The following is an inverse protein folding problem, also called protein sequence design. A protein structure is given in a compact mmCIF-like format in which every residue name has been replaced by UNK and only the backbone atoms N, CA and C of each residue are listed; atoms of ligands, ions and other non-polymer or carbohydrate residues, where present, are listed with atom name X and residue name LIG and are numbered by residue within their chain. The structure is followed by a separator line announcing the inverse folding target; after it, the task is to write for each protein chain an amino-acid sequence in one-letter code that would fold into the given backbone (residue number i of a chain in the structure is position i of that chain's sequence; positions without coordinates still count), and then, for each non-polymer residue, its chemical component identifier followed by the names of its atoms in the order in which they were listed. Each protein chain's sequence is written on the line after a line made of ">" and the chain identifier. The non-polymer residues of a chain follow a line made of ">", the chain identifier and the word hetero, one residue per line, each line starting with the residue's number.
data_IF_135586866271
#
_entry.id   IF_135586866271
#
_cell.length_a   1.000
_cell.length_b   1.000
_cell.length_c   1.000
_cell.angle_alpha   90.00
_cell.angle_beta   90.00
_cell.angle_gamma   90.00
#
_symmetry.space_group_name_H-M   'P 1'
#
loop_
_entity.id
_entity.type
_entity.pdbx_description
1 polymer ?
#
# COMPACT_ATOMS: atom_id res chain seq x y z
N UNK A 1 -12.89 -5.30 -26.53
CA UNK A 1 -13.65 -5.52 -25.35
C UNK A 1 -14.25 -3.62 -25.34
N UNK A 2 -15.50 -3.97 -24.93
CA UNK A 2 -16.45 -2.13 -24.69
C UNK A 2 -15.82 -1.44 -23.45
N UNK A 3 -14.91 -0.78 -23.71
CA UNK A 3 -14.55 0.20 -22.36
C UNK A 3 -16.30 0.94 -22.18
N UNK A 4 -16.60 0.20 -20.66
CA UNK A 4 -18.08 0.35 -20.07
C UNK A 4 -17.11 1.63 -18.95
N UNK A 5 -16.98 2.93 -19.55
CA UNK A 5 -16.88 3.95 -18.41
C UNK A 5 -17.65 3.57 -17.30
N UNK A 6 -16.15 3.63 -16.17
CA UNK A 6 -16.57 3.20 -14.61
C UNK A 6 -17.58 5.13 -14.53
N UNK A 7 -18.90 4.87 -14.24
CA UNK A 7 -19.35 6.33 -13.37
C UNK A 7 -19.55 6.20 -11.79
N UNK A 8 -19.85 7.07 -11.61
CA UNK A 8 -20.39 7.18 -10.23
C UNK A 8 -22.06 6.65 -9.61
N UNK A 9 -22.71 7.25 -10.92
CA UNK A 9 -24.07 6.36 -10.78
C UNK A 9 -24.35 5.12 -11.50
N UNK A 10 -23.72 4.41 -12.17
CA UNK A 10 -23.12 3.10 -12.24
C UNK A 10 -23.44 1.90 -10.64
N UNK A 11 -22.65 2.69 -9.60
CA UNK A 11 -21.88 2.01 -8.71
C UNK A 11 -23.36 2.52 -7.49
N UNK A 12 -24.02 3.99 -7.82
CA UNK A 12 -25.16 4.27 -6.60
C UNK A 12 -25.98 3.34 -6.27
N UNK A 13 -26.12 2.29 -7.00
CA UNK A 13 -27.34 0.76 -6.65
C UNK A 13 -26.87 0.01 -5.65
N UNK A 14 -25.40 -0.42 -4.99
CA UNK A 14 -24.78 -1.27 -4.35
C UNK A 14 -24.45 0.16 -2.78
N UNK A 15 -24.67 1.15 -3.04
CA UNK A 15 -24.70 2.15 -1.34
C UNK A 15 -25.38 3.21 -1.35
N UNK A 16 -26.22 3.07 0.23
CA UNK A 16 -27.03 4.05 0.10
C UNK A 16 -26.60 5.69 -0.05
N UNK A 17 -25.24 5.73 0.07
CA UNK A 17 -24.96 7.26 -0.44
C UNK A 17 -23.41 7.21 -1.08
N UNK A 18 -23.18 8.53 -1.38
CA UNK A 18 -21.58 8.32 -2.37
C UNK A 18 -20.50 8.51 -0.90
N UNK A 19 -20.40 8.79 0.17
CA UNK A 19 -19.70 8.71 1.64
C UNK A 19 -19.20 7.06 1.53
N UNK A 20 -20.27 6.57 1.30
CA UNK A 20 -20.27 4.82 1.70
C UNK A 20 -19.72 5.11 0.69
N UNK A 21 -20.03 4.77 -0.54
CA UNK A 21 -18.85 3.69 -1.46
C UNK A 21 -17.32 4.41 -1.11
N UNK A 22 -17.25 5.56 -1.13
CA UNK A 22 -15.81 6.30 -1.03
C UNK A 22 -15.01 5.43 -0.01
N UNK A 23 -15.57 5.20 1.96
CA UNK A 23 -15.47 4.38 2.52
C UNK A 23 -15.08 3.24 2.35
N UNK A 24 -15.94 2.16 1.59
CA UNK A 24 -16.17 1.15 1.44
C UNK A 24 -14.95 0.82 0.38
N UNK A 25 -14.88 1.74 -0.79
CA UNK A 25 -13.38 1.51 -1.69
C UNK A 25 -11.87 1.42 -1.01
N UNK A 26 -12.14 2.66 0.26
CA UNK A 26 -10.73 2.82 0.69
C UNK A 26 -10.66 1.27 1.77
N UNK A 27 -11.40 1.02 2.28
CA UNK A 27 -11.15 -0.09 3.16
C UNK A 27 -10.98 -1.44 1.87
N UNK A 28 -11.37 -1.58 0.95
CA UNK A 28 -11.00 -2.18 0.01
C UNK A 28 -9.57 -2.25 -0.76
N UNK A 29 -9.40 -1.28 -0.54
CA UNK A 29 -8.19 -1.04 -1.66
C UNK A 29 -6.85 -1.09 -0.06
N UNK A 30 -6.95 -0.59 1.09
CA UNK A 30 -6.24 -0.98 1.87
C UNK A 30 -6.15 -2.45 2.27
N UNK A 31 -7.32 -3.06 1.92
CA UNK A 31 -6.97 -4.67 2.19
C UNK A 31 -6.07 -5.22 0.79
N UNK A 32 -6.77 -5.00 -0.12
CA UNK A 32 -5.84 -5.35 -1.12
C UNK A 32 -4.37 -4.88 -1.37
N UNK A 33 -3.90 -3.63 -0.29
CA UNK A 33 -2.28 -3.32 -0.13
C UNK A 33 -2.19 -4.03 1.16
N UNK A 34 -2.56 -4.28 2.06
CA UNK A 34 -2.44 -5.22 3.24
C UNK A 34 -1.78 -6.65 2.85
N UNK A 35 -2.98 -7.05 2.59
CA UNK A 35 -2.54 -8.33 1.78
C UNK A 35 -1.93 -8.81 0.48
N UNK A 36 -1.49 -7.95 -0.18
CA UNK A 36 -1.04 -7.91 -1.36
C UNK A 36 -1.89 -8.59 -2.41
N UNK A 37 -2.96 -9.22 -2.34
CA UNK A 37 -3.82 -9.81 -2.89
C UNK A 37 -3.64 -9.59 -4.56
N UNK A 38 -3.68 -10.03 -5.50
CA UNK A 38 -4.17 -9.52 -6.67
C UNK A 38 -5.58 -9.50 -7.00
N UNK A 39 -5.97 -8.48 -7.95
CA UNK A 39 -6.96 -8.17 -8.58
C UNK A 39 -7.73 -9.22 -8.90
N UNK A 40 -8.87 -9.72 -8.64
CA UNK A 40 -9.90 -10.26 -8.65
C UNK A 40 -10.94 -10.27 -9.94
N UNK A 41 -10.86 -8.72 -11.25
CA UNK A 41 -10.91 -8.08 -12.18
C UNK A 41 -9.59 -7.92 -12.82
N UNK A 42 -9.49 -8.75 -14.33
CA UNK A 42 -8.36 -8.29 -14.96
C UNK A 42 -8.74 -7.20 -15.93
N UNK A 43 -7.54 -5.63 -15.43
CA UNK A 43 -7.85 -4.50 -15.79
C UNK A 43 -6.29 -4.25 -16.46
N UNK A 44 -6.35 -3.64 -17.62
CA UNK A 44 -5.13 -2.70 -18.14
C UNK A 44 -4.14 -1.72 -17.33
N UNK A 45 -4.74 -1.73 -16.26
CA UNK A 45 -3.90 -0.34 -15.60
C UNK A 45 -3.55 -0.87 -14.00
N UNK A 46 -2.32 -0.19 -14.07
CA UNK A 46 -2.05 -0.40 -12.35
C UNK A 46 -2.14 0.36 -11.35
N UNK A 47 -3.45 0.98 -11.99
CA UNK A 47 -3.80 1.73 -10.65
C UNK A 47 -4.41 1.76 -10.05
N UNK A 48 -4.18 1.01 -8.30
CA UNK A 48 -5.29 0.42 -7.41
C UNK A 48 -6.43 0.39 -7.34
N UNK A 49 -6.76 1.70 -6.80
CA UNK A 49 -7.71 2.53 -7.01
C UNK A 49 -8.91 2.54 -8.27
N UNK A 50 -8.70 2.24 -9.42
CA UNK A 50 -9.42 1.86 -10.67
C UNK A 50 -9.60 0.12 -10.96
N UNK A 51 -8.33 -0.45 -10.56
CA UNK A 51 -9.00 -1.91 -9.66
C UNK A 51 -9.90 -2.25 -9.01
N UNK A 52 -10.26 -1.39 -8.02
CA UNK A 52 -10.66 -1.90 -6.96
C UNK A 52 -12.43 -1.33 -7.51
N UNK A 53 -12.32 -0.09 -7.71
CA UNK A 53 -13.74 0.33 -8.44
C UNK A 53 -14.62 -1.05 -9.42
N UNK A 54 -13.54 -1.45 -10.74
CA UNK A 54 -13.80 -2.23 -11.24
C UNK A 54 -14.24 -3.65 -10.59
N UNK A 55 -14.14 -4.00 -9.15
CA UNK A 55 -13.83 -5.26 -8.80
C UNK A 55 -15.27 -4.97 -8.31
N UNK A 56 -15.89 -3.62 -7.94
CA UNK A 56 -16.78 -3.73 -7.05
C UNK A 56 -18.45 -3.36 -8.08
N UNK A 57 -17.90 -3.29 -9.39
CA UNK A 57 -18.75 -2.86 -10.60
C UNK A 57 -18.72 -4.30 -10.80
N UNK A 58 -17.88 -5.34 -10.99
CA UNK A 58 -17.73 -6.73 -11.51
C UNK A 58 -18.91 -7.42 -10.37
N UNK A 59 -19.46 -6.89 -8.93
CA UNK A 59 -19.79 -7.54 -7.66
C UNK A 59 -18.81 -8.56 -7.58
N UNK A 60 -17.23 -8.27 -7.21
CA UNK A 60 -15.90 -9.26 -6.75
C UNK A 60 -15.54 -8.82 -5.84
N UNK A 61 -15.98 -7.94 -5.23
CA UNK A 61 -15.32 -6.84 -4.32
C UNK A 61 -15.57 -7.83 -2.79
N UNK A 62 -14.94 -8.62 -2.91
CA UNK A 62 -15.08 -9.74 -1.67
C UNK A 62 -13.97 -9.20 -0.55
N UNK A 63 -14.07 -8.97 0.58
CA UNK A 63 -13.65 -8.50 2.02
C UNK A 63 -13.29 -9.74 2.38
N UNK A 64 -11.85 -9.74 2.14
CA UNK A 64 -11.50 -11.10 3.42
C UNK A 64 -10.85 -10.34 4.53
N UNK A 65 -11.43 -10.63 5.66
CA UNK A 65 -11.06 -9.59 6.60
C UNK A 65 -9.78 -10.34 6.67
N UNK A 66 -8.37 -9.02 6.78
CA UNK A 66 -6.95 -9.62 7.62
C UNK A 66 -7.09 -9.52 8.73
N UNK A 67 -7.15 -10.80 9.56
CA UNK A 67 -6.87 -10.87 11.17
C UNK A 67 -5.35 -10.47 11.22
N UNK A 68 -5.43 -9.43 11.68
CA UNK A 68 -3.93 -8.50 12.30
C UNK A 68 -3.14 -9.36 12.83
N UNK A 69 -2.39 -10.03 12.42
CA UNK A 69 -1.41 -10.63 13.48
C UNK A 69 -0.56 -9.45 14.50
N UNK A 70 -1.17 -9.81 15.88
CA UNK A 70 -0.59 -8.80 16.72
C UNK A 70 0.93 -8.80 16.60
N UNK A 71 1.63 -8.10 16.12
CA UNK A 71 3.32 -7.45 16.44
C UNK A 71 3.00 -7.78 17.84
N UNK A 72 3.41 -8.91 18.48
CA UNK A 72 3.96 -8.37 19.73
C UNK A 72 5.12 -7.56 20.30
N UNK A 73 4.95 -6.21 20.24
CA UNK A 73 6.19 -5.64 20.40
C UNK A 73 6.98 -6.52 21.67
N UNK A 74 8.02 -6.76 21.31
CA UNK A 74 9.27 -7.47 22.11
C UNK A 74 9.85 -6.50 22.20
N UNK A 75 9.74 -5.42 23.68
CA UNK A 75 10.91 -4.75 23.97
C UNK A 75 11.09 -5.25 24.94
N UNK A 76 12.63 -5.70 24.32
CA UNK A 76 13.86 -6.49 25.55
C UNK A 76 13.70 -5.21 26.71
N UNK A 77 13.50 -5.57 27.58
CA UNK A 77 14.05 -4.71 29.02
C UNK A 77 15.48 -4.74 29.07
N UNK A 78 16.32 -3.99 28.06
CA UNK A 78 17.77 -3.76 28.58
C UNK A 78 17.72 -3.28 29.79
N UNK A 79 18.19 -3.63 30.48
CA UNK A 79 18.97 -2.89 31.74
C UNK A 79 19.81 -1.56 31.05
N UNK A 80 19.62 -0.78 30.91
CA UNK A 80 21.06 0.55 31.22
C UNK A 80 21.77 0.26 32.33
N UNK A 81 22.65 0.04 32.42
CA UNK A 81 23.78 -0.04 33.18
C UNK A 81 24.32 0.98 32.75
N UNK A 82 24.40 2.41 33.38
CA UNK A 82 25.37 3.47 33.42
C UNK A 82 26.88 3.26 33.00
N UNK A 83 27.62 3.26 32.35
CA UNK A 83 29.27 3.05 32.28
C UNK A 83 29.39 4.44 31.07
N UNK A 84 30.53 5.70 31.53
CA UNK A 84 30.63 6.68 31.12
C UNK A 84 31.94 6.68 30.39
N UNK A 85 31.88 7.50 29.47
CA UNK A 85 33.41 7.98 28.82
C UNK A 85 34.05 7.21 26.79
N UNK A 86 33.39 8.04 26.31
CA UNK A 86 34.25 8.25 25.00
C UNK A 86 34.33 7.54 24.03
N UNK A 87 34.53 8.16 23.03
CA UNK A 87 35.46 9.06 22.13
C UNK A 87 34.57 8.98 20.49
N UNK A 88 34.59 9.87 20.05
CA UNK A 88 34.89 10.66 18.41
C UNK A 88 34.42 10.02 17.21
N UNK A 89 33.39 10.75 16.49
CA UNK A 89 33.17 10.29 14.90
C UNK A 89 34.41 10.82 14.27
N UNK A 90 34.48 9.47 13.05
CA UNK A 90 34.96 9.80 12.11
C UNK A 90 34.52 8.95 10.47
N UNK A 91 33.94 9.53 10.13
CA UNK A 91 33.65 8.40 8.86
C UNK A 91 33.84 9.35 7.48
N UNK A 92 34.67 9.73 6.38
CA UNK A 92 34.89 10.69 5.60
C UNK A 92 34.21 10.78 4.40
N UNK A 93 33.44 11.59 3.74
CA UNK A 93 32.46 11.43 2.85
C UNK A 93 32.89 11.13 1.34
N UNK A 94 32.12 11.02 0.50
CA UNK A 94 31.95 10.20 -0.91
C UNK A 94 32.90 11.67 -1.55
N UNK A 95 33.72 11.50 -2.53
CA UNK A 95 34.00 11.74 -4.05
C UNK A 95 34.35 11.27 -4.98
N UNK A 96 34.02 11.27 -6.15
CA UNK A 96 34.61 12.03 -7.68
C UNK A 96 35.49 11.05 -8.39
N UNK A 97 35.74 10.51 -9.45
CA UNK A 97 35.48 10.82 -10.46
C UNK A 97 35.28 9.63 -11.77
N UNK A 98 34.23 9.90 -12.55
CA UNK A 98 34.55 8.29 -13.70
C UNK A 98 34.60 9.73 -15.14
N UNK A 99 36.04 9.53 -15.66
CA UNK A 99 35.89 10.04 -16.76
C UNK A 99 36.42 8.89 -17.66
N UNK A 100 35.91 9.15 -18.94
CA UNK A 100 36.03 8.34 -20.01
C UNK A 100 36.48 9.24 -20.54
N UNK A 101 37.67 9.24 -21.65
CA UNK A 101 37.69 9.16 -23.28
C UNK A 101 39.05 9.42 -23.62
N UNK A 102 39.62 8.32 -24.82
CA UNK A 102 40.20 8.40 -25.93
C UNK A 102 41.34 7.60 -25.41
N UNK A 103 42.14 6.37 -26.22
CA UNK A 103 41.89 6.49 -27.79
C UNK A 103 41.62 4.78 -28.29
#
# INVERSE_FOLDING_TARGET
>A
MAYKFITNETLKKKFQNQFELVSYAISLAENMIVTGRDPRVKTDTQNRAMQVLEEIVAGKDQFEPVIPEKKQEERSQHHSHENDGSSHKSAPERKRARKILVD
#
